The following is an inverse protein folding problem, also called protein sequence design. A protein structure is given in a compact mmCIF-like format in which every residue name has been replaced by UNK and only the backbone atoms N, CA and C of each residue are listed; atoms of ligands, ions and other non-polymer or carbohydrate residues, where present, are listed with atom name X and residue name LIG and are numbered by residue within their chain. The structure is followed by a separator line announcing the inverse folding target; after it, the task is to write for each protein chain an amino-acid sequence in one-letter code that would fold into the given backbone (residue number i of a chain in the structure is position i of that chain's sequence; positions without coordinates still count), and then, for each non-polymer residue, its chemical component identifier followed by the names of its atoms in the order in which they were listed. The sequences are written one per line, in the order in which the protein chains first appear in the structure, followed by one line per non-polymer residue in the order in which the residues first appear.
data_IF_087017145232
#
_entry.id   IF_087017145232
#
_cell.length_a   1.000
_cell.length_b   1.000
_cell.length_c   1.000
_cell.angle_alpha   90.00
_cell.angle_beta   90.00
_cell.angle_gamma   90.00
#
_symmetry.space_group_name_H-M   'P 1'
#
loop_
_entity.id
_entity.type
_entity.pdbx_description
1 polymer ?
#
# COMPACT_ATOMS: atom_id res chain seq x y z
N UNK A 1 -45.76 -17.95 7.07
CA UNK A 1 -44.99 -16.79 5.87
C UNK A 1 -44.49 -15.73 7.12
N UNK A 2 -43.06 -15.94 7.07
CA UNK A 2 -42.45 -14.65 7.69
C UNK A 2 -40.75 -14.59 7.18
N UNK A 3 -40.68 -13.55 6.01
CA UNK A 3 -39.73 -13.34 5.61
C UNK A 3 -38.86 -12.74 5.99
N UNK A 4 -37.65 -12.68 6.75
CA UNK A 4 -37.08 -12.33 7.33
C UNK A 4 -35.92 -11.57 6.69
N UNK A 5 -35.84 -10.48 6.60
CA UNK A 5 -35.29 -9.54 6.07
C UNK A 5 -33.62 -9.01 5.99
N UNK A 6 -33.14 -9.79 4.28
CA UNK A 6 -32.10 -9.66 4.12
C UNK A 6 -31.27 -7.64 4.52
N UNK A 7 -30.98 -8.08 5.51
CA UNK A 7 -29.64 -7.06 6.31
C UNK A 7 -28.80 -6.73 5.01
N UNK A 8 -29.05 -5.42 5.06
CA UNK A 8 -28.03 -4.71 4.04
C UNK A 8 -26.33 -5.25 4.17
N UNK A 9 -26.05 -6.16 3.60
CA UNK A 9 -24.46 -6.60 3.56
C UNK A 9 -23.81 -5.46 2.83
N UNK A 10 -23.11 -4.67 3.47
CA UNK A 10 -22.11 -3.42 2.66
C UNK A 10 -21.59 -4.14 2.01
N UNK A 11 -21.35 -3.44 0.74
CA UNK A 11 -20.58 -4.25 -0.71
C UNK A 11 -18.69 -4.41 0.11
N UNK A 12 -18.59 -5.77 -0.77
CA UNK A 12 -16.79 -6.01 0.01
C UNK A 12 -16.10 -4.78 -0.75
N UNK A 13 -16.17 -4.27 -1.45
CA UNK A 13 -14.88 -3.36 -2.04
C UNK A 13 -15.64 -2.24 -2.81
N UNK A 14 -15.33 -0.72 -2.50
CA UNK A 14 -15.46 0.21 -2.73
C UNK A 14 -14.66 1.27 -2.58
N UNK A 15 -14.73 2.18 -3.36
CA UNK A 15 -14.38 3.58 -3.56
C UNK A 15 -14.43 4.57 -2.33
N UNK A 16 -12.79 4.38 -1.41
CA UNK A 16 -13.06 4.83 -0.35
C UNK A 16 -12.81 6.67 -0.33
N UNK A 17 -11.85 6.81 -1.20
CA UNK A 17 -11.55 8.18 -1.48
C UNK A 17 -11.59 9.01 -3.24
N UNK A 18 -12.38 9.85 -3.54
CA UNK A 18 -12.92 10.00 -4.97
C UNK A 18 -12.15 11.77 -5.11
N UNK A 19 -10.67 12.16 -5.53
CA UNK A 19 -10.64 12.82 -6.04
C UNK A 19 -9.68 13.56 -4.58
N UNK A 20 -9.02 12.77 -4.06
CA UNK A 20 -8.53 12.72 -2.63
C UNK A 20 -9.39 12.82 -1.41
N UNK A 21 -11.08 13.08 -1.89
CA UNK A 21 -11.79 13.27 -0.73
C UNK A 21 -12.74 11.63 -0.17
N UNK A 22 -12.50 11.94 0.74
CA UNK A 22 -13.92 10.77 1.28
C UNK A 22 -14.86 10.32 1.05
N UNK A 23 -15.31 9.38 0.20
CA UNK A 23 -17.00 8.80 -0.07
C UNK A 23 -17.21 7.99 0.78
N UNK A 24 -16.46 7.20 1.33
CA UNK A 24 -16.67 5.84 2.22
C UNK A 24 -15.35 5.86 3.12
N UNK A 25 -15.91 5.31 4.50
CA UNK A 25 -17.27 5.12 4.87
C UNK A 25 -18.54 6.25 5.01
N UNK A 26 -18.03 7.54 5.20
CA UNK A 26 -17.99 8.85 5.61
C UNK A 26 -17.76 9.60 4.21
N UNK A 27 -18.87 10.37 4.25
CA UNK A 27 -18.61 11.52 3.21
C UNK A 27 -18.09 12.77 3.25
N UNK A 28 -16.98 13.44 2.92
CA UNK A 28 -16.50 14.70 3.18
C UNK A 28 -16.99 15.92 2.11
N UNK A 29 -17.93 16.74 2.47
CA UNK A 29 -18.59 17.61 1.69
C UNK A 29 -18.20 19.14 1.92
N UNK A 30 -17.22 19.29 2.16
CA UNK A 30 -16.60 20.81 2.45
C UNK A 30 -16.33 21.01 1.27
N UNK A 31 -16.23 22.47 1.27
CA UNK A 31 -16.21 23.28 0.25
C UNK A 31 -14.61 23.07 -0.82
N UNK A 32 -13.32 22.84 -0.20
CA UNK A 32 -12.78 22.17 -0.75
C UNK A 32 -12.85 20.56 -1.82
N UNK A 33 -13.64 19.65 -1.05
CA UNK A 33 -13.38 18.64 -1.22
C UNK A 33 -14.83 18.63 -2.69
N UNK A 34 -16.13 19.60 -2.40
CA UNK A 34 -16.47 19.84 -3.82
C UNK A 34 -16.30 20.54 -4.94
N UNK A 35 -15.39 21.15 -4.67
CA UNK A 35 -14.70 22.58 -5.71
C UNK A 35 -13.49 21.21 -6.72
N UNK A 36 -12.85 20.42 -5.69
CA UNK A 36 -11.75 19.59 -6.67
C UNK A 36 -12.59 18.48 -6.73
N UNK A 37 -13.48 17.71 -6.67
CA UNK A 37 -14.23 16.89 -7.35
C UNK A 37 -15.03 17.22 -8.99
N UNK A 38 -15.60 18.61 -8.61
CA UNK A 38 -16.37 18.85 -9.51
C UNK A 38 -15.34 19.87 -10.49
N UNK A 39 -14.24 20.33 -10.06
CA UNK A 39 -12.36 20.61 -11.40
C UNK A 39 -12.18 19.33 -11.82
N UNK A 40 -12.53 18.04 -11.06
CA UNK A 40 -11.88 17.01 -11.09
C UNK A 40 -10.17 17.12 -10.86
N UNK A 41 -9.54 17.75 -10.07
CA UNK A 41 -8.10 18.02 -9.51
C UNK A 41 -7.42 16.91 -8.85
N UNK A 42 -6.64 16.64 -8.92
CA UNK A 42 -6.20 16.51 -7.72
C UNK A 42 -5.51 17.18 -6.63
N UNK A 43 -5.81 16.76 -5.37
CA UNK A 43 -4.97 17.98 -4.68
C UNK A 43 -3.94 17.94 -4.35
N UNK A 44 -3.21 16.16 -4.26
CA UNK A 44 -1.88 16.14 -3.86
C UNK A 44 -0.96 16.54 -5.00
N UNK A 45 -0.94 16.28 -5.64
CA UNK A 45 -0.05 16.96 -7.18
C UNK A 45 -0.36 18.77 -6.82
N UNK A 46 -1.61 18.94 -6.52
CA UNK A 46 -1.48 20.69 -6.86
C UNK A 46 -1.16 21.30 -5.71
N UNK A 47 -0.76 20.47 -4.50
CA UNK A 47 -0.13 21.47 -3.08
C UNK A 47 1.21 21.26 -3.50
N UNK A 48 1.42 19.61 -3.80
CA UNK A 48 2.99 19.65 -4.22
C UNK A 48 3.49 20.34 -5.13
N UNK A 49 3.06 20.92 -6.16
CA UNK A 49 3.07 22.28 -7.11
C UNK A 49 3.31 23.50 -6.70
N UNK A 50 2.00 23.32 -5.83
CA UNK A 50 1.58 25.32 -5.92
C UNK A 50 0.39 25.24 -6.90
N UNK A 51 0.18 24.61 -8.13
CA UNK A 51 -0.36 24.90 -9.35
C UNK A 51 -1.30 23.67 -9.45
N UNK A 52 -2.79 24.42 -10.12
CA UNK A 52 -4.13 23.61 -10.00
C UNK A 52 -3.89 22.65 -11.15
N UNK A 53 -3.96 21.68 -10.79
CA UNK A 53 -3.75 20.26 -11.49
C UNK A 53 -4.82 18.92 -11.67
N UNK A 54 -5.35 18.74 -12.79
CA UNK A 54 -6.24 17.55 -12.89
C UNK A 54 -5.64 16.40 -12.52
N UNK A 55 -6.57 15.46 -12.26
CA UNK A 55 -6.09 14.06 -12.03
C UNK A 55 -5.67 13.26 -13.23
N UNK A 56 -4.45 12.73 -13.14
CA UNK A 56 -3.65 12.26 -13.83
C UNK A 56 -4.21 10.62 -14.65
N UNK A 57 -5.11 10.50 -13.92
CA UNK A 57 -5.53 8.97 -14.53
C UNK A 57 -6.54 8.84 -15.62
N UNK A 58 -6.85 8.48 -15.79
CA UNK A 58 -7.63 7.82 -17.07
C UNK A 58 -9.14 7.92 -17.09
N UNK A 59 -9.97 8.02 -17.63
CA UNK A 59 -11.60 8.75 -17.30
C UNK A 59 -12.10 7.39 -16.79
N UNK A 60 -11.55 5.89 -16.99
CA UNK A 60 -12.14 4.90 -15.98
C UNK A 60 -12.03 4.98 -15.04
N UNK A 61 -10.98 5.60 -14.06
CA UNK A 61 -10.49 5.71 -13.01
C UNK A 61 -10.27 6.90 -12.24
N UNK A 62 -10.86 7.66 -13.00
CA UNK A 62 -10.09 8.97 -12.92
C UNK A 62 -10.76 9.87 -10.94
N UNK A 63 -10.23 10.12 -10.52
CA UNK A 63 -9.98 10.05 -9.06
C UNK A 63 -10.58 9.63 -8.53
N UNK A 64 -9.80 8.17 -8.66
CA UNK A 64 -9.85 6.69 -7.75
C UNK A 64 -8.69 6.98 -7.09
N UNK A 65 -8.73 7.18 -5.65
CA UNK A 65 -7.32 7.29 -4.92
C UNK A 65 -7.46 6.17 -3.92
N UNK A 66 -8.37 5.42 -3.23
CA UNK A 66 -8.28 4.65 -2.67
C UNK A 66 -9.40 3.58 -2.94
N UNK A 67 -9.86 2.14 -2.41
CA UNK A 67 -10.65 1.47 -2.84
C UNK A 67 -10.60 0.75 -0.61
N UNK A 68 -12.05 0.94 -0.37
CA UNK A 68 -12.13 0.70 1.62
C UNK A 68 -12.92 -0.72 0.57
N UNK A 69 -11.59 -2.03 1.30
CA UNK A 69 -12.28 -3.46 1.14
C UNK A 69 -11.94 -4.19 2.35
N UNK A 70 -13.13 -5.74 2.49
CA UNK A 70 -13.00 -6.05 3.34
C UNK A 70 -11.96 -7.29 2.98
N UNK A 71 -11.07 -7.35 1.88
CA UNK A 71 -10.78 -8.53 1.14
C UNK A 71 -10.02 -9.22 2.73
N UNK A 72 -9.26 -8.53 3.62
CA UNK A 72 -8.05 -8.90 4.21
C UNK A 72 -8.85 -8.98 5.86
N UNK A 73 -10.18 -9.43 5.80
CA UNK A 73 -10.89 -9.55 7.07
C UNK A 73 -11.62 -8.14 7.63
N UNK A 74 -10.88 -7.81 7.85
CA UNK A 74 -11.13 -5.97 8.86
C UNK A 74 -11.65 -5.40 7.67
N UNK A 75 -12.39 -4.38 7.47
CA UNK A 75 -12.28 -3.12 6.53
C UNK A 75 -11.01 -2.27 6.77
N UNK A 76 -10.70 -2.28 5.58
CA UNK A 76 -9.24 -1.20 5.39
C UNK A 76 -9.25 -0.78 4.64
N UNK A 77 -8.49 0.35 4.04
CA UNK A 77 -8.40 1.18 2.98
C UNK A 77 -6.84 1.21 2.48
N UNK A 78 -6.96 0.70 0.81
CA UNK A 78 -5.80 0.47 0.10
C UNK A 78 -5.80 1.49 -1.12
N UNK A 79 -4.48 1.74 -1.30
CA UNK A 79 -4.39 3.12 -2.31
C UNK A 79 -4.37 2.31 -3.67
N UNK A 80 -5.19 2.92 -4.68
CA UNK A 80 -4.77 2.82 -5.93
C UNK A 80 -4.57 4.09 -6.51
N UNK A 81 -3.78 4.50 -5.99
CA UNK A 81 -3.00 5.90 -6.90
C UNK A 81 -1.40 5.91 -5.74
N UNK A 82 -0.61 6.32 -6.24
CA UNK A 82 0.75 6.41 -6.14
C UNK A 82 0.84 7.95 -5.09
N UNK A 83 0.17 8.82 -5.87
CA UNK A 83 -0.54 10.76 -6.22
C UNK A 83 -0.61 10.49 -4.24
N UNK A 84 -1.55 9.48 -4.28
CA UNK A 84 -1.95 9.60 -2.77
C UNK A 84 -1.07 9.49 -1.81
N UNK A 85 -0.17 9.20 -1.43
CA UNK A 85 0.71 8.61 -1.00
C UNK A 85 2.02 9.97 -0.72
N UNK A 86 1.48 10.89 -1.58
CA UNK A 86 2.62 11.94 -1.71
C UNK A 86 1.81 13.60 -0.48
N UNK A 87 2.51 12.79 0.63
CA UNK A 87 2.43 13.97 2.25
C UNK A 87 3.24 14.19 2.33
N UNK A 88 3.18 15.81 2.94
CA UNK A 88 4.25 16.47 3.21
C UNK A 88 4.57 15.96 5.07
N UNK A 89 4.13 15.19 5.62
CA UNK A 89 4.71 14.94 6.61
C UNK A 89 5.56 13.52 6.61
N UNK A 90 4.84 13.11 5.65
CA UNK A 90 5.29 11.32 5.20
C UNK A 90 6.87 11.87 4.45
N UNK A 91 6.84 12.36 3.15
CA UNK A 91 8.11 13.24 2.35
C UNK A 91 9.08 13.78 4.28
N UNK A 92 8.55 14.86 4.61
CA UNK A 92 9.29 14.80 6.00
C UNK A 92 10.24 13.77 6.77
N UNK A 93 9.02 13.14 7.17
CA UNK A 93 9.90 12.24 8.09
C UNK A 93 10.75 11.16 7.52
N UNK A 94 10.52 10.60 6.24
CA UNK A 94 11.85 10.00 4.78
C UNK A 94 12.81 11.08 4.83
N UNK A 95 12.66 12.10 4.76
CA UNK A 95 14.15 13.05 4.34
C UNK A 95 14.55 12.90 5.40
N UNK A 96 14.00 13.00 6.66
CA UNK A 96 15.07 13.59 7.97
C UNK A 96 15.67 11.75 8.17
N UNK A 97 15.07 10.82 8.23
CA UNK A 97 15.50 9.21 8.60
C UNK A 97 16.77 9.14 7.76
N UNK A 98 16.35 9.18 5.82
CA UNK A 98 17.67 9.05 4.89
C UNK A 98 18.39 9.95 5.23
N UNK A 99 18.42 10.61 5.34
CA UNK A 99 19.54 12.24 4.96
C UNK A 99 20.40 11.97 6.68
N UNK A 100 19.64 11.52 7.94
CA UNK A 100 20.44 11.39 9.22
C UNK A 100 19.88 13.06 9.90
N UNK A 101 18.60 13.40 9.50
CA UNK A 101 18.98 14.91 10.44
C UNK A 101 17.52 14.59 11.49
N UNK A 102 17.92 15.70 12.45
CA UNK A 102 17.31 15.84 13.41
C UNK A 102 15.90 16.33 13.90
N UNK A 103 14.88 15.81 14.56
CA UNK A 103 13.48 16.22 14.55
C UNK A 103 14.03 17.71 14.88
N UNK A 104 13.39 18.50 14.26
CA UNK A 104 13.63 20.09 14.53
C UNK A 104 14.82 21.04 13.38
N UNK A 105 15.04 20.44 12.74
CA UNK A 105 15.74 20.50 11.81
C UNK A 105 15.47 21.25 10.41
N UNK A 106 15.50 22.30 9.60
CA UNK A 106 15.50 23.23 9.01
C UNK A 106 15.67 22.22 7.60
N UNK A 107 14.34 21.32 7.31
CA UNK A 107 14.44 20.82 6.02
C UNK A 107 13.42 20.75 4.97
N UNK A 108 13.86 21.36 4.10
CA UNK A 108 13.34 22.26 2.64
C UNK A 108 13.04 21.08 1.90
N UNK A 109 12.02 20.52 1.43
CA UNK A 109 11.77 19.30 0.38
C UNK A 109 10.90 20.03 -0.99
N UNK A 110 11.54 20.04 -2.20
CA UNK A 110 11.16 20.91 -3.17
C UNK A 110 10.97 19.62 -4.27
N UNK A 111 9.62 19.63 -5.07
CA UNK A 111 9.90 19.03 -6.53
C UNK A 111 9.90 19.26 -7.39
N UNK A 112 10.90 18.27 -8.06
CA UNK A 112 11.89 18.96 -9.15
C UNK A 112 11.75 20.26 -10.43
N UNK A 113 9.84 20.27 -10.28
CA UNK A 113 9.13 20.71 -11.63
C UNK A 113 9.18 22.79 -11.11
N UNK A 114 9.17 22.14 -9.72
CA UNK A 114 8.84 23.65 -9.08
C UNK A 114 10.22 24.57 -9.08
N UNK A 115 11.93 24.08 -9.73
CA UNK A 115 12.26 24.85 -10.15
C UNK A 115 12.37 25.52 -11.32
N UNK A 116 11.50 25.18 -11.68
CA UNK A 116 11.59 25.89 -13.42
C UNK A 116 10.84 27.73 -13.22
N UNK A 117 10.41 27.77 -11.95
CA UNK A 117 10.18 29.24 -11.57
C UNK A 117 11.78 29.77 -10.57
N UNK A 118 12.03 30.89 -11.55
CA UNK A 118 13.42 31.01 -11.20
C UNK A 118 13.19 31.99 -9.50
N UNK A 119 12.65 32.61 -9.23
CA UNK A 119 12.55 33.03 -7.20
C UNK A 119 13.29 31.48 -6.37
N UNK A 120 12.32 30.32 -6.93
CA UNK A 120 12.18 29.03 -6.50
C UNK A 120 13.47 28.73 -6.19
N UNK A 121 13.95 28.71 -7.39
CA UNK A 121 15.53 28.20 -7.55
C UNK A 121 16.69 28.90 -7.14
N UNK A 122 16.58 30.22 -7.30
CA UNK A 122 17.09 31.53 -6.77
C UNK A 122 17.19 31.31 -4.94
N UNK A 123 16.05 31.20 -4.66
CA UNK A 123 15.60 30.99 -2.74
C UNK A 123 16.72 29.94 -2.62
N UNK A 124 16.63 28.43 -3.45
CA UNK A 124 16.62 27.10 -2.79
C UNK A 124 18.88 27.34 -2.98
N UNK A 125 19.05 28.02 -4.22
CA UNK A 125 20.53 28.74 -4.27
C UNK A 125 21.06 29.04 -2.84
N UNK A 126 20.29 30.30 -2.38
CA UNK A 126 20.71 30.94 -1.52
C UNK A 126 20.55 29.89 -0.01
N UNK A 127 19.50 28.86 0.18
CA UNK A 127 19.26 28.28 1.23
C UNK A 127 20.58 27.17 1.41
N UNK A 128 21.53 26.52 0.05
CA UNK A 128 22.28 25.81 0.01
C UNK A 128 23.63 26.56 0.23
N UNK A 129 23.74 27.59 -0.37
CA UNK A 129 25.27 28.15 0.11
C UNK A 129 24.95 28.55 1.72
N UNK A 130 24.02 29.22 2.30
CA UNK A 130 23.62 28.51 3.76
C UNK A 130 23.57 27.57 4.46
N UNK A 131 24.04 26.59 3.67
CA UNK A 131 24.61 25.28 4.69
C UNK A 131 23.09 24.25 4.88
N UNK A 132 21.85 24.94 4.80
CA UNK A 132 20.89 24.74 5.26
C UNK A 132 20.32 23.27 4.67
N UNK A 133 20.04 22.24 4.93
CA UNK A 133 19.39 20.60 4.37
C UNK A 133 18.13 21.17 3.68
N UNK A 134 18.42 21.00 2.57
CA UNK A 134 17.98 21.02 1.43
C UNK A 134 17.44 19.78 0.19
N UNK A 135 16.10 19.25 -0.08
CA UNK A 135 16.50 18.15 -1.12
C UNK A 135 15.45 18.68 -2.02
N UNK A 136 15.71 17.95 -2.92
CA UNK A 136 15.06 17.85 -4.57
C UNK A 136 14.73 16.63 -4.85
N UNK A 137 13.20 16.38 -4.92
CA UNK A 137 12.71 15.33 -5.46
C UNK A 137 12.25 15.09 -6.81
N UNK A 138 12.44 13.77 -7.51
CA UNK A 138 12.03 13.54 -8.78
C UNK A 138 11.05 12.59 -8.17
N UNK A 139 9.85 12.49 -9.02
CA UNK A 139 8.83 11.41 -9.27
C UNK A 139 8.26 11.59 -10.62
N UNK A 140 7.17 10.65 -11.27
CA UNK A 140 6.64 10.86 -12.34
C UNK A 140 6.40 11.78 -12.87
N UNK A 141 5.03 12.41 -12.41
CA UNK A 141 4.41 13.69 -12.77
C UNK A 141 5.66 15.32 -12.46
N UNK A 142 6.38 14.83 -11.50
CA UNK A 142 6.92 15.96 -10.73
C UNK A 142 8.62 16.30 -10.83
N UNK A 143 8.53 15.53 -12.36
CA UNK A 143 10.17 15.74 -12.99
C UNK A 143 10.66 14.71 -13.84
N UNK A 144 9.41 13.48 -13.79
CA UNK A 144 9.94 12.10 -13.97
C UNK A 144 10.71 11.48 -13.10
N UNK A 145 10.45 10.13 -13.54
CA UNK A 145 10.99 8.47 -12.39
C UNK A 145 12.45 8.53 -12.69
N UNK A 146 13.28 8.70 -12.00
CA UNK A 146 14.60 8.32 -12.10
C UNK A 146 15.08 6.45 -12.70
N UNK A 147 15.96 6.15 -13.32
CA UNK A 147 15.91 5.19 -13.70
C UNK A 147 17.43 4.87 -14.12
N UNK A 148 17.75 3.16 -13.47
CA UNK A 148 19.30 2.62 -13.60
C UNK A 148 18.84 2.09 -15.08
N UNK A 149 19.84 2.11 -16.35
CA UNK A 149 20.14 1.12 -17.31
C UNK A 149 20.37 -0.05 -17.14
N UNK A 150 19.82 -0.85 -18.03
CA UNK A 150 19.86 -2.48 -17.92
C UNK A 150 21.12 -2.41 -18.19
N UNK A 151 22.18 -4.07 -17.61
CA UNK A 151 23.22 -4.00 -18.69
C UNK A 151 22.74 -5.91 -18.46
N UNK A 152 24.32 -6.15 -19.20
CA UNK A 152 23.83 -7.88 -19.50
C UNK A 152 23.73 -8.97 -18.22
N UNK A 153 23.99 -8.15 -17.04
CA UNK A 153 23.74 -8.43 -15.63
C UNK A 153 23.18 -7.55 -15.08
N UNK A 154 21.80 -6.85 -15.12
CA UNK A 154 20.99 -6.51 -14.21
C UNK A 154 19.99 -5.84 -15.06
N UNK A 155 18.21 -6.16 -14.69
CA UNK A 155 17.52 -5.58 -15.86
C UNK A 155 17.47 -3.71 -15.26
N UNK A 156 17.10 -3.01 -16.07
CA UNK A 156 16.56 -1.67 -15.76
C UNK A 156 14.99 -2.08 -14.37
N UNK A 157 15.83 -0.60 -13.79
CA UNK A 157 14.63 -0.45 -12.62
C UNK A 157 14.16 1.32 -12.81
N UNK A 158 12.84 1.32 -12.22
CA UNK A 158 13.12 2.67 -11.79
C UNK A 158 12.23 3.09 -10.42
N UNK A 159 12.73 4.36 -9.85
CA UNK A 159 12.27 4.50 -8.88
C UNK A 159 11.10 5.49 -8.57
N UNK A 160 10.01 4.84 -8.29
CA UNK A 160 8.79 6.12 -8.16
C UNK A 160 8.87 7.33 -7.22
N UNK A 161 9.88 7.35 -6.56
CA UNK A 161 10.38 8.74 -6.10
C UNK A 161 12.32 8.87 -5.34
N UNK A 162 12.93 9.32 -5.92
CA UNK A 162 13.86 9.96 -5.54
C UNK A 162 14.47 10.90 -5.09
N UNK A 163 15.01 11.26 -4.01
CA UNK A 163 15.23 12.43 -3.43
C UNK A 163 16.97 12.61 -3.20
N UNK A 164 16.90 14.25 -3.87
CA UNK A 164 18.79 14.38 -3.79
C UNK A 164 18.78 15.60 -3.02
N UNK A 165 19.44 15.07 -2.06
CA UNK A 165 20.29 15.94 -0.84
C UNK A 165 21.22 16.85 -2.18
N UNK A 166 20.99 17.98 -1.78
CA UNK A 166 22.11 19.60 -2.51
C UNK A 166 22.94 19.93 -1.51
N UNK A 167 23.90 20.13 -1.83
CA UNK A 167 25.19 20.29 -0.74
C UNK A 167 25.33 22.06 -1.33
N UNK A 168 26.29 22.86 -0.63
CA UNK A 168 27.29 23.83 -1.46
C UNK A 168 28.93 22.94 -1.39
N UNK A 169 29.25 23.48 -2.96
CA UNK A 169 31.10 22.82 -3.38
C UNK A 169 32.19 23.67 -2.56
N UNK A 170 32.99 23.11 -3.26
CA UNK A 170 34.17 24.09 -2.41
C UNK A 170 34.27 25.76 -3.02
N UNK A 171 33.44 25.63 -4.12
CA UNK A 171 33.09 27.47 -4.50
C UNK A 171 32.16 28.05 -3.89
N UNK A 172 31.02 26.99 -3.29
CA UNK A 172 30.04 27.69 -2.69
C UNK A 172 28.26 27.40 -3.92
N UNK A 173 29.50 26.63 -4.52
CA UNK A 173 27.72 26.29 -6.09
C UNK A 173 27.26 25.19 -6.08
N UNK A 174 26.15 24.73 -6.47
CA UNK A 174 25.37 23.65 -5.99
C UNK A 174 26.03 22.35 -6.42
N UNK A 175 25.81 21.43 -5.48
CA UNK A 175 26.83 19.79 -6.18
C UNK A 175 25.10 19.25 -5.55
N UNK A 176 25.22 17.94 -6.50
CA UNK A 176 24.64 16.79 -5.63
C UNK A 176 25.28 15.95 -4.80
N UNK A 177 24.71 15.72 -3.69
CA UNK A 177 25.37 14.82 -2.29
C UNK A 177 24.60 13.94 -2.84
N UNK A 178 24.25 12.73 -1.68
CA UNK A 178 23.38 11.54 -1.62
C UNK A 178 22.25 11.71 -2.00
N UNK A 179 21.48 10.25 -2.38
CA UNK A 179 19.86 10.12 -3.17
C UNK A 179 19.62 9.49 -1.96
N UNK A 180 17.87 9.40 -1.93
CA UNK A 180 17.78 8.70 -0.95
C UNK A 180 16.75 7.74 -1.93
N UNK A 181 16.17 6.76 -1.84
CA UNK A 181 14.88 6.03 -2.91
C UNK A 181 13.61 6.21 -1.96
N UNK A 182 12.50 6.61 -2.40
CA UNK A 182 11.31 6.39 -1.50
C UNK A 182 10.38 5.97 -2.51
N UNK A 183 10.01 4.15 -2.52
CA UNK A 183 9.40 3.49 -3.11
C UNK A 183 7.41 3.41 -2.83
N UNK A 184 6.46 3.60 -3.11
CA UNK A 184 4.90 4.25 -2.94
C UNK A 184 4.47 2.64 -3.77
N UNK A 185 3.95 1.41 -3.17
CA UNK A 185 3.46 0.60 -3.48
C UNK A 185 1.93 0.58 -2.96
N UNK A 186 1.64 1.09 -4.33
CA UNK A 186 -0.36 0.98 -4.28
C UNK A 186 -0.80 -0.82 -4.71
N UNK A 187 -2.23 -0.52 -4.87
CA UNK A 187 -2.65 -1.97 -4.96
C UNK A 187 -3.45 -2.08 -6.25
N UNK A 188 -2.93 -3.02 -7.42
CA UNK A 188 -4.15 -3.10 -8.31
C UNK A 188 -5.57 -3.98 -7.87
N UNK A 189 -6.56 -3.52 -7.92
CA UNK A 189 -7.84 -4.81 -8.01
C UNK A 189 -8.21 -4.86 -9.58
N UNK A 190 -9.03 -6.01 -9.56
CA UNK A 190 -9.81 -6.99 -10.44
C UNK A 190 -10.94 -6.16 -10.60
N UNK A 191 -11.68 -6.17 -11.94
CA UNK A 191 -12.95 -5.39 -12.50
C UNK A 191 -12.35 -4.20 -13.07
N UNK A 192 -13.53 -3.54 -12.92
CA UNK A 192 -13.20 -1.99 -13.09
C UNK A 192 -14.09 -0.91 -12.32
N UNK A 193 -13.55 0.05 -12.45
CA UNK A 193 -14.19 2.03 -11.88
C UNK A 193 -14.95 2.19 -12.60
N UNK A 194 -14.92 2.00 -13.62
CA UNK A 194 -15.64 2.71 -15.08
C UNK A 194 -17.19 3.22 -14.51
N UNK A 195 -18.00 1.68 -13.99
CA UNK A 195 -19.13 2.45 -13.80
C UNK A 195 -19.34 3.35 -12.53
N UNK A 196 -18.70 2.79 -11.48
CA UNK A 196 -19.09 3.60 -10.36
C UNK A 196 -18.31 5.00 -10.60
N UNK A 197 -17.45 5.31 -10.98
CA UNK A 197 -16.83 6.82 -11.24
C UNK A 197 -18.16 7.24 -11.96
N UNK A 198 -18.60 6.46 -12.97
CA UNK A 198 -19.97 7.17 -14.00
C UNK A 198 -21.26 7.88 -13.50
N UNK A 199 -20.97 6.62 -12.07
CA UNK A 199 -22.48 7.10 -10.97
C UNK A 199 -21.98 8.06 -9.90
N UNK A 200 -20.80 8.44 -9.78
CA UNK A 200 -20.35 9.40 -8.62
C UNK A 200 -20.32 10.95 -9.52
N UNK A 201 -20.14 10.82 -10.62
CA UNK A 201 -20.23 11.60 -11.62
C UNK A 201 -21.67 12.18 -12.09
N UNK A 202 -22.66 11.34 -12.20
CA UNK A 202 -23.61 11.29 -12.09
C UNK A 202 -24.69 12.26 -10.79
N UNK A 203 -24.30 11.26 -9.71
CA UNK A 203 -24.82 12.03 -8.65
C UNK A 203 -24.22 13.15 -8.18
N UNK A 204 -22.98 13.78 -8.97
CA UNK A 204 -22.49 15.04 -7.99
C UNK A 204 -23.31 16.04 -8.57
N UNK A 205 -23.44 15.68 -10.06
CA UNK A 205 -24.27 16.41 -11.29
C UNK A 205 -25.86 16.75 -10.74
N UNK A 206 -26.30 15.54 -10.84
CA UNK A 206 -27.78 14.94 -10.25
C UNK A 206 -28.34 15.58 -8.86
N UNK A 207 -27.41 15.67 -8.16
CA UNK A 207 -28.11 15.43 -6.06
C UNK A 207 -26.72 16.88 -5.56
N UNK A 208 -26.86 17.97 -6.66
CA UNK A 208 -26.29 19.69 -6.00
C UNK A 208 -26.15 19.79 -4.51
N UNK A 209 -25.76 19.86 -3.99
CA UNK A 209 -26.12 20.31 -2.74
C UNK A 209 -26.66 18.96 -1.37
N UNK A 210 -26.72 18.15 -2.09
CA UNK A 210 -27.04 16.68 -1.47
C UNK A 210 -25.80 15.45 -1.92
N UNK A 211 -24.89 15.89 -2.36
CA UNK A 211 -24.29 14.87 -2.79
C UNK A 211 -23.52 13.60 -1.82
N UNK A 212 -23.09 14.32 -0.95
CA UNK A 212 -23.05 13.56 0.54
C UNK A 212 -24.07 12.49 1.23
N UNK A 213 -25.01 13.12 1.33
CA UNK A 213 -26.54 12.34 1.60
C UNK A 213 -26.46 11.11 0.81
N UNK A 214 -26.90 11.64 -0.81
CA UNK A 214 -27.13 10.75 -1.82
C UNK A 214 -26.31 9.24 -2.09
N UNK A 215 -24.90 9.77 -1.87
CA UNK A 215 -24.10 8.81 -1.92
C UNK A 215 -23.91 7.82 -0.87
N UNK A 216 -23.71 8.57 0.95
CA UNK A 216 -24.50 7.97 1.76
C UNK A 216 -25.49 6.71 1.59
N UNK A 217 -26.40 6.92 1.38
CA UNK A 217 -27.42 6.47 1.09
C UNK A 217 -27.94 5.19 0.05
N UNK A 218 -26.70 5.25 -1.00
CA UNK A 218 -26.65 4.51 -2.08
C UNK A 218 -25.44 4.10 -2.00
N UNK A 219 -24.38 2.92 -1.33
CA UNK A 219 -23.42 3.01 -1.16
C UNK A 219 -22.83 1.61 -2.44
N UNK A 220 -23.92 1.45 -2.99
CA UNK A 220 -23.83 0.47 -4.57
C UNK A 220 -23.26 1.56 -5.62
N UNK A 221 -23.53 2.31 -5.67
CA UNK A 221 -23.04 3.70 -6.67
C UNK A 221 -20.95 3.43 -6.44
N UNK A 222 -20.85 3.24 -5.26
CA UNK A 222 -19.42 3.17 -5.13
C UNK A 222 -18.71 1.80 -5.36
N UNK A 223 -19.38 0.42 -5.66
CA UNK A 223 -19.10 -0.68 -5.45
C UNK A 223 -19.21 -1.26 -6.85
N UNK A 224 -19.81 -0.62 -7.71
CA UNK A 224 -20.49 -1.24 -9.06
C UNK A 224 -19.38 -1.47 -9.78
N UNK A 225 -19.37 -2.93 -10.36
CA UNK A 225 -17.59 -3.39 -10.77
C UNK A 225 -16.17 -3.69 -10.65
N UNK A 226 -16.33 -3.05 -8.87
CA UNK A 226 -15.12 -3.45 -8.08
C UNK A 226 -15.13 -4.60 -7.61
N UNK A 227 -14.34 -5.59 -8.00
CA UNK A 227 -13.63 -6.61 -7.27
C UNK A 227 -12.27 -6.19 -6.08
N UNK A 228 -11.70 -7.46 -5.99
CA UNK A 228 -11.11 -7.37 -4.54
C UNK A 228 -9.79 -6.98 -5.12
N UNK A 229 -8.63 -6.64 -4.13
CA UNK A 229 -6.83 -6.45 -4.45
C UNK A 229 -6.63 -7.92 -4.93
N UNK A 230 -5.74 -7.53 -6.08
CA UNK A 230 -4.79 -8.16 -6.64
C UNK A 230 -3.15 -8.85 -5.39
N UNK A 231 -3.81 -9.10 -4.09
CA UNK A 231 -2.69 -9.20 -3.15
C UNK A 231 -1.38 -10.09 -3.77
N UNK A 232 -1.91 -11.24 -3.96
CA UNK A 232 0.09 -12.46 -4.00
C UNK A 232 0.36 -11.86 -5.70
N UNK A 233 -0.20 -10.97 -6.54
CA UNK A 233 0.44 -10.43 -7.70
C UNK A 233 1.35 -9.24 -6.76
N UNK A 234 0.98 -8.44 -6.29
CA UNK A 234 1.20 -7.21 -5.39
C UNK A 234 2.61 -7.91 -4.99
N UNK A 235 2.26 -8.54 -4.01
CA UNK A 235 3.45 -9.32 -3.33
C UNK A 235 4.33 -10.12 -3.78
N UNK A 236 4.41 -10.22 -4.55
CA UNK A 236 5.26 -11.11 -5.88
C UNK A 236 6.22 -9.54 -6.64
N UNK A 237 5.30 -9.09 -7.36
CA UNK A 237 6.19 -8.25 -7.88
C UNK A 237 6.84 -6.72 -6.68
N UNK A 238 6.16 -6.53 -6.16
CA UNK A 238 7.21 -6.00 -4.71
C UNK A 238 8.07 -6.26 -4.07
N UNK A 239 8.14 -7.88 -3.61
CA UNK A 239 8.99 -8.75 -3.39
C UNK A 239 10.27 -8.41 -3.85
N UNK A 240 10.64 -8.62 -5.49
CA UNK A 240 11.78 -8.64 -6.25
C UNK A 240 12.17 -7.41 -5.64
N UNK A 241 11.36 -5.80 -6.30
CA UNK A 241 11.54 -4.78 -6.22
C UNK A 241 12.43 -4.09 -4.92
N UNK A 242 11.47 -4.65 -3.59
CA UNK A 242 12.15 -4.33 -2.50
C UNK A 242 13.71 -5.07 -1.95
N UNK A 243 13.77 -6.15 -2.48
CA UNK A 243 14.88 -7.03 -2.19
C UNK A 243 16.13 -6.49 -3.68
N UNK A 244 15.97 -5.89 -4.75
CA UNK A 244 17.00 -5.37 -5.44
C UNK A 244 17.24 -3.90 -4.80
N UNK A 245 16.29 -2.99 -4.68
CA UNK A 245 16.63 -1.49 -4.42
C UNK A 245 17.17 -1.07 -2.77
N UNK A 246 16.58 -2.30 -2.19
CA UNK A 246 17.32 -2.24 -1.16
C UNK A 246 19.11 -2.79 -0.90
N UNK A 247 19.73 -3.43 -2.42
CA UNK A 247 20.64 -3.81 -2.27
C UNK A 247 21.35 -2.31 -2.86
N UNK A 248 20.37 -1.64 -3.40
CA UNK A 248 21.23 -0.02 -4.32
C UNK A 248 20.98 0.92 -2.71
N UNK A 249 19.85 1.04 -2.10
CA UNK A 249 19.82 1.51 -1.10
C UNK A 249 20.92 1.62 0.05
N UNK A 250 21.85 0.52 -0.11
CA UNK A 250 22.75 0.16 0.94
C UNK A 250 24.10 0.30 0.28
N UNK A 251 24.02 0.90 -1.19
CA UNK A 251 25.44 1.57 -1.68
C UNK A 251 25.66 3.07 -0.86
N UNK A 252 26.89 3.11 -0.76
CA UNK A 252 27.88 4.44 -0.07
C UNK A 252 27.18 5.88 -0.42
N UNK A 253 26.74 5.72 -2.17
CA UNK A 253 26.37 7.10 -2.68
C UNK A 253 24.50 7.31 -2.53
N UNK A 254 24.00 6.31 -2.01
CA UNK A 254 22.64 6.09 -1.29
C UNK A 254 22.65 6.49 0.23
N UNK A 255 21.21 7.32 0.65
CA UNK A 255 21.10 7.64 1.59
C UNK A 255 20.61 6.95 2.31
N UNK A 256 20.04 5.89 1.48
CA UNK A 256 18.79 4.60 2.10
C UNK A 256 17.74 4.73 0.97
N UNK A 257 17.14 3.68 1.42
CA UNK A 257 15.49 2.92 0.91
C UNK A 257 14.48 2.85 1.73
N UNK A 258 13.22 3.83 1.30
CA UNK A 258 11.76 3.78 1.97
C UNK A 258 11.43 2.79 1.02
N UNK A 259 10.22 2.28 1.62
CA UNK A 259 9.21 1.71 0.89
C UNK A 259 7.91 1.65 1.73
N UNK A 260 6.99 3.00 1.37
CA UNK A 260 5.60 3.09 2.03
C UNK A 260 4.56 2.16 1.68
N UNK A 261 4.26 1.24 2.02
CA UNK A 261 2.66 0.77 2.23
C UNK A 261 1.65 0.86 2.77
N UNK A 262 0.50 0.61 2.03
CA UNK A 262 -0.82 1.19 3.15
C UNK A 262 -0.90 -0.50 4.05
N UNK A 263 -1.11 0.07 5.62
CA UNK A 263 -1.12 -1.32 6.43
C UNK A 263 -2.62 -2.36 6.13
N UNK A 264 -3.33 -1.79 5.24
CA UNK A 264 -3.75 -2.88 4.45
C UNK A 264 -2.92 -3.86 3.68
N UNK A 265 -1.90 -3.55 3.00
CA UNK A 265 -1.19 -4.16 2.46
C UNK A 265 -0.21 -4.87 3.17
N UNK A 266 0.75 -4.42 4.68
CA UNK A 266 1.57 -4.99 5.25
C UNK A 266 0.51 -6.45 6.07
N UNK A 267 -0.49 -5.99 6.38
CA UNK A 267 -1.33 -7.28 7.41
C UNK A 267 -1.67 -8.57 6.28
N UNK A 268 -1.62 -7.84 4.61
CA UNK A 268 -1.84 -8.97 3.79
C UNK A 268 -0.71 -9.98 3.75
N UNK A 269 0.62 -9.20 3.53
CA UNK A 269 1.59 -9.78 3.44
C UNK A 269 2.19 -10.60 4.27
N UNK A 270 1.47 -10.42 5.45
CA UNK A 270 1.92 -11.41 6.73
C UNK A 270 2.00 -12.95 6.48
N UNK A 271 1.29 -13.50 6.04
CA UNK A 271 1.29 -14.61 5.31
C UNK A 271 2.44 -15.78 4.28
N UNK A 272 2.42 -13.83 3.76
CA UNK A 272 3.63 -14.82 2.22
C UNK A 272 4.88 -14.19 3.28
N UNK A 273 5.30 -13.81 4.50
CA UNK A 273 6.48 -13.53 4.75
C UNK A 273 6.57 -14.51 6.13
N UNK A 274 5.52 -15.36 6.66
CA UNK A 274 5.36 -16.42 7.52
C UNK A 274 5.11 -15.76 8.85
N UNK A 275 4.29 -14.98 8.59
CA UNK A 275 4.43 -14.03 9.86
C UNK A 275 5.56 -13.18 11.11
N UNK A 276 6.41 -12.85 10.74
CA UNK A 276 7.88 -12.53 11.43
C UNK A 276 7.07 -11.61 12.63
N UNK A 277 7.27 -11.95 13.65
CA UNK A 277 7.17 -10.91 14.94
C UNK A 277 8.60 -9.94 14.60
N UNK A 278 8.07 -8.61 14.91
CA UNK A 278 8.59 -7.04 14.70
C UNK A 278 9.64 -6.53 16.42
N UNK A 279 10.33 -6.48 15.94
CA UNK A 279 11.36 -6.21 17.74
C UNK A 279 11.39 -4.65 17.73
N UNK A 280 10.90 -4.27 18.49
CA UNK A 280 10.38 -2.22 19.32
C UNK A 280 11.93 -2.19 18.99
N UNK A 281 12.52 -0.84 18.78
CA UNK A 281 13.60 -0.34 19.24
C UNK A 281 13.44 0.71 19.83
N UNK A 282 14.39 1.40 20.62
CA UNK A 282 14.60 2.34 21.28
C UNK A 282 14.26 3.37 20.87
N UNK A 283 14.34 3.58 19.77
CA UNK A 283 14.19 5.02 18.61
C UNK A 283 12.73 5.00 18.43
N UNK A 284 11.72 4.26 18.58
CA UNK A 284 10.57 3.96 18.99
C UNK A 284 10.18 3.91 17.30
N UNK A 285 11.00 3.01 16.80
CA UNK A 285 10.74 2.18 15.35
C UNK A 285 10.72 0.71 16.00
N UNK A 286 10.89 -0.11 14.57
CA UNK A 286 10.89 -1.72 14.69
C UNK A 286 11.83 -1.79 13.65
N UNK A 287 11.87 -3.08 14.46
CA UNK A 287 12.89 -4.25 13.46
C UNK A 287 12.91 -5.37 12.60
N UNK A 288 12.56 -5.24 11.26
CA UNK A 288 12.25 -6.80 11.35
C UNK A 288 13.84 -7.33 11.11
N UNK A 289 14.50 -8.43 11.74
CA UNK A 289 15.66 -9.38 12.03
C UNK A 289 15.11 -10.71 11.66
N UNK A 290 15.99 -11.54 11.30
CA UNK A 290 15.78 -13.07 11.13
C UNK A 290 16.50 -13.13 13.15
N UNK A 291 15.91 -14.55 13.09
CA UNK A 291 15.83 -15.17 14.60
C UNK A 291 17.44 -15.33 14.78
N UNK A 292 17.92 -15.00 16.02
CA UNK A 292 19.00 -14.80 16.68
C UNK A 292 20.14 -14.01 16.06
N UNK A 293 19.60 -12.86 14.91
CA UNK A 293 20.49 -11.45 14.91
C UNK A 293 20.12 -10.35 15.37
N UNK A 294 21.56 -9.69 15.67
CA UNK A 294 21.10 -8.44 16.31
C UNK A 294 20.67 -7.49 15.35
N UNK A 295 19.56 -6.37 16.33
CA UNK A 295 19.23 -5.88 15.41
C UNK A 295 20.40 -4.42 14.84
N UNK A 296 20.19 -3.52 13.66
CA UNK A 296 20.83 -2.80 12.93
C UNK A 296 20.42 -1.26 13.38
N UNK A 297 20.89 -0.85 14.08
CA UNK A 297 20.61 0.50 14.70
C UNK A 297 19.95 1.51 13.80
N UNK A 298 20.92 1.31 12.22
CA UNK A 298 21.16 2.19 11.45
C UNK A 298 20.75 1.56 10.15
N UNK A 299 19.78 0.38 9.93
CA UNK A 299 19.11 -0.25 8.60
C UNK A 299 19.24 0.94 7.46
N UNK A 300 19.81 0.11 6.27
CA UNK A 300 19.65 1.42 5.01
C UNK A 300 18.58 1.13 4.49
N UNK A 301 17.82 0.23 5.24
CA UNK A 301 16.12 -0.29 4.41
C UNK A 301 15.17 -0.26 5.45
N UNK A 302 14.48 0.27 4.84
CA UNK A 302 12.66 0.87 5.66
C UNK A 302 11.84 0.67 5.03
N UNK A 303 10.80 0.27 5.81
CA UNK A 303 9.38 0.10 5.51
C UNK A 303 8.36 0.88 6.29
N UNK A 304 7.55 1.46 5.89
CA UNK A 304 6.44 2.57 6.18
C UNK A 304 5.41 2.18 5.95
N UNK A 305 4.83 1.84 7.41
CA UNK A 305 3.37 1.47 7.24
C UNK A 305 3.01 2.14 7.64
N UNK A 306 1.85 2.77 6.50
CA UNK A 306 0.53 4.13 7.14
C UNK A 306 -0.37 3.64 7.37
N UNK A 307 -1.14 4.53 7.26
CA UNK A 307 -3.51 4.03 7.39
C UNK A 307 -3.65 5.29 7.02
N UNK A 308 -4.68 5.40 6.25
CA UNK A 308 -5.91 6.75 6.07
C UNK A 308 -6.45 6.99 7.08
N UNK A 309 -6.54 8.13 7.52
CA UNK A 309 -7.64 8.87 8.52
C UNK A 309 -8.75 9.16 8.20
N UNK A 310 -9.88 8.62 8.92
CA UNK A 310 -11.19 8.69 8.19
C UNK A 310 -12.07 9.83 8.69
N UNK A 311 -11.69 11.11 8.11
CA UNK A 311 -12.62 12.72 8.71
C UNK A 311 -13.27 12.73 7.40
N UNK A 312 -14.98 13.37 7.94
CA UNK A 312 -15.42 13.83 7.04
C UNK A 312 -15.00 15.27 6.85
N UNK A 313 -14.36 16.38 8.23
CA UNK A 313 -13.81 17.95 7.80
C UNK A 313 -12.81 18.32 7.66
N UNK A 314 -12.15 17.00 8.09
CA UNK A 314 -10.30 17.17 7.53
C UNK A 314 -10.06 16.66 6.01
N UNK A 315 -10.50 17.50 5.04
CA UNK A 315 -9.81 17.12 3.78
C UNK A 315 -8.74 17.78 2.93
N UNK A 316 -8.21 16.85 1.80
CA UNK A 316 -8.01 15.27 1.72
C UNK A 316 -7.47 14.32 3.39
N UNK A 317 -7.72 13.25 3.73
CA UNK A 317 -7.48 13.35 5.11
C UNK A 317 -6.10 12.75 5.10
N UNK A 318 -5.63 13.02 6.22
CA UNK A 318 -3.99 13.02 6.36
C UNK A 318 -3.70 11.13 6.23
N UNK A 319 -2.41 11.27 5.76
CA UNK A 319 -1.73 9.60 6.42
C UNK A 319 -1.18 9.32 7.36
N UNK A 320 -1.19 8.45 8.46
CA UNK A 320 -0.40 8.42 9.51
C UNK A 320 0.22 6.79 9.61
N UNK A 321 1.33 7.40 9.83
CA UNK A 321 2.37 6.24 9.60
C UNK A 321 2.46 5.61 11.18
N UNK A 322 2.09 4.14 10.75
CA UNK A 322 1.32 3.61 12.00
C UNK A 322 2.56 2.33 12.60
N UNK A 323 3.75 2.32 11.73
CA UNK A 323 5.01 1.32 11.65
C UNK A 323 6.19 1.64 11.26
N UNK A 324 6.80 2.11 11.40
CA UNK A 324 8.45 2.43 10.66
C UNK A 324 9.29 1.02 11.07
N UNK A 325 9.51 0.15 10.11
CA UNK A 325 10.37 -0.66 10.02
C UNK A 325 11.53 -0.93 9.36
N UNK A 326 12.55 -0.45 10.34
CA UNK A 326 14.15 -0.92 9.57
C UNK A 326 14.41 -2.47 9.30
N UNK A 327 15.13 -3.04 8.16
CA UNK A 327 15.21 -4.20 8.00
C UNK A 327 16.37 -4.56 6.82
N UNK A 328 16.24 -5.58 6.38
CA UNK A 328 17.03 -5.89 5.16
C UNK A 328 16.81 -6.63 4.29
N UNK A 329 17.31 -6.48 3.16
CA UNK A 329 16.71 -7.31 1.82
C UNK A 329 17.11 -8.85 2.39
N UNK A 330 18.45 -9.78 3.06
CA UNK A 330 18.19 -10.88 3.37
C UNK A 330 17.78 -11.17 4.22
N UNK A 331 17.01 -10.70 5.34
CA UNK A 331 16.04 -10.77 6.10
C UNK A 331 14.69 -11.35 5.67
N UNK A 332 14.70 -10.09 4.52
CA UNK A 332 12.71 -10.42 3.69
C UNK A 332 13.03 -11.21 2.98
N UNK A 333 14.18 -12.22 2.37
CA UNK A 333 14.41 -13.20 1.78
C UNK A 333 13.69 -14.33 2.50
N UNK A 334 14.73 -14.37 3.67
CA UNK A 334 14.69 -15.79 4.67
C UNK A 334 13.44 -15.52 5.36
N UNK A 335 12.55 -14.90 5.44
CA UNK A 335 10.86 -14.56 5.39
C UNK A 335 10.09 -15.09 4.50
N UNK A 336 10.38 -14.70 3.32
CA UNK A 336 9.89 -15.24 2.06
C UNK A 336 9.81 -16.55 1.31
N UNK A 337 11.53 -16.94 1.31
CA UNK A 337 11.58 -17.82 0.77
C UNK A 337 12.35 -19.47 1.37
N UNK A 338 12.19 -19.13 3.04
CA UNK A 338 12.98 -20.10 3.84
C UNK A 338 11.90 -20.42 4.24
N UNK A 339 11.20 -19.46 5.51
CA UNK A 339 10.62 -19.53 6.81
C UNK A 339 8.82 -19.65 6.56
N UNK A 340 8.29 -18.89 5.26
CA UNK A 340 6.97 -19.31 4.50
C UNK A 340 6.77 -20.31 4.13
N UNK A 341 7.75 -20.94 2.89
CA UNK A 341 7.35 -22.20 2.08
C UNK A 341 7.64 -23.34 3.33
N UNK A 342 9.08 -23.02 4.17
CA UNK A 342 8.53 -24.26 5.76
C UNK A 342 7.70 -24.51 6.79
N UNK A 343 6.91 -23.73 6.60
CA UNK A 343 5.93 -23.15 7.47
C UNK A 343 4.61 -24.02 6.54
N UNK A 344 4.57 -24.04 5.83
CA UNK A 344 3.48 -24.24 4.52
C UNK A 344 3.25 -26.35 4.16
N UNK A 345 5.12 -26.18 4.51
CA UNK A 345 5.29 -28.33 4.42
C UNK A 345 5.06 -28.44 5.73
N UNK A 346 5.37 -28.09 6.91
CA UNK A 346 5.22 -28.46 8.28
C UNK A 346 3.81 -28.57 9.06
N UNK A 347 2.98 -27.52 8.39
CA UNK A 347 1.89 -27.90 9.11
C UNK A 347 0.70 -29.18 8.60
N UNK A 348 1.30 -29.63 7.47
CA UNK A 348 0.66 -30.83 6.64
C UNK A 348 -0.06 -30.46 5.67
N UNK A 349 -0.84 -29.24 5.53
CA UNK A 349 -1.69 -28.39 4.98
C UNK A 349 -1.67 -28.41 3.31
N UNK A 350 -0.67 -28.30 2.90
CA UNK A 350 -0.88 -27.88 1.42
C UNK A 350 -0.59 -29.27 0.46
N UNK A 351 0.96 -29.74 0.97
CA UNK A 351 1.86 -31.32 0.28
C UNK A 351 0.55 -32.32 0.72
N UNK A 352 0.40 -32.70 1.42
CA UNK A 352 -0.48 -34.06 1.85
C UNK A 352 -2.02 -33.65 0.93
N UNK A 353 -2.94 -32.52 1.61
CA UNK A 353 -3.73 -32.02 0.58
C UNK A 353 -3.83 -32.07 -0.95
N UNK A 354 -2.69 -31.86 -1.45
CA UNK A 354 -2.44 -31.50 -2.41
C UNK A 354 -2.35 -33.33 -3.19
N UNK A 355 -1.79 -34.24 -2.64
CA UNK A 355 -2.26 -35.52 -3.16
C UNK A 355 -3.47 -35.81 -2.89
N UNK A 356 -4.11 -36.13 -2.22
CA UNK A 356 -5.21 -36.03 -2.17
C UNK A 356 -6.41 -35.73 -2.57
N UNK A 357 -6.40 -33.81 -2.87
CA UNK A 357 -6.88 -33.34 -3.90
C UNK A 357 -6.66 -33.72 -5.51
N UNK A 358 -5.82 -34.18 -6.12
CA UNK A 358 -4.86 -34.84 -7.23
C UNK A 358 -5.90 -36.02 -7.27
N UNK A 359 -6.12 -37.11 -6.39
CA UNK A 359 -6.80 -37.98 -6.46
C UNK A 359 -8.12 -38.17 -6.59
N UNK A 360 -8.86 -36.72 -6.07
CA UNK A 360 -10.29 -36.51 -5.91
C UNK A 360 -10.62 -35.88 -7.19
N UNK A 361 -9.43 -35.53 -7.74
CA UNK A 361 -9.92 -34.55 -9.28
C UNK A 361 -9.49 -35.48 -10.15
N UNK A 362 -8.84 -36.49 -10.21
CA UNK A 362 -8.38 -37.89 -11.05
C UNK A 362 -9.75 -39.11 -11.23
N UNK A 363 -10.27 -38.59 -9.50
CA UNK A 363 -11.41 -39.50 -9.68
C UNK A 363 -12.61 -39.39 -10.27
N UNK A 364 -12.52 -38.32 -10.74
CA UNK A 364 -13.56 -37.68 -11.85
C UNK A 364 -13.18 -38.07 -13.04
N UNK A 365 -12.59 -39.06 -13.83
CA UNK A 365 -11.64 -39.67 -14.67
C UNK A 365 -11.46 -40.65 -14.97
N UNK A 366 -11.02 -41.42 -13.74
CA UNK A 366 -10.20 -42.42 -13.07
C UNK A 366 -11.14 -43.29 -12.22
N UNK A 367 -12.27 -43.49 -12.34
CA UNK A 367 -13.68 -44.05 -11.60
C UNK A 367 -12.82 -45.02 -10.10
N UNK A 368 -11.91 -45.93 -10.45
CA UNK A 368 -10.95 -46.51 -9.35
C UNK A 368 -10.35 -45.65 -8.49
N UNK A 369 -10.00 -44.52 -8.76
CA UNK A 369 -9.24 -43.63 -7.90
C UNK A 369 -10.04 -43.02 -6.79
N UNK A 370 -11.59 -43.60 -6.78
CA UNK A 370 -12.34 -43.29 -5.65
C UNK A 370 -12.22 -44.02 -4.30
N UNK A 371 -12.15 -42.68 -3.28
CA UNK A 371 -12.27 -43.10 -2.16
C UNK A 371 -13.36 -44.15 -1.95
N UNK A 372 -12.88 -45.46 -0.96
CA UNK A 372 -13.98 -46.28 -0.69
C UNK A 372 -14.85 -45.63 0.33
N UNK A 373 -16.30 -45.89 -0.22
CA UNK A 373 -17.42 -45.41 1.18
C UNK A 373 -17.03 -45.56 2.38
N UNK A 374 -16.82 -44.43 2.97
CA UNK A 374 -16.47 -44.82 4.47
C UNK A 374 -17.93 -45.74 5.06
N UNK A 375 -17.48 -47.06 5.23
CA UNK A 375 -18.70 -47.60 6.29
C UNK A 375 -19.32 -46.87 7.22
N UNK A 376 -20.13 -47.36 7.36
CA UNK A 376 -21.16 -46.39 8.57
C UNK A 376 -20.85 -47.16 9.86
N UNK A 377 -20.15 -46.84 11.37
CA UNK A 377 -20.06 -47.98 11.95
C UNK A 377 -21.56 -48.39 12.76
N UNK A 378 -21.59 -49.94 12.37
CA UNK A 378 -22.29 -50.61 12.71
C UNK A 378 -22.67 -50.27 13.82
N UNK A 379 -24.51 -49.87 14.56
CA UNK A 379 -24.86 -49.88 15.98
C UNK A 379 -24.55 -51.16 16.22
N UNK A 380 -23.77 -51.38 17.24
CA UNK A 380 -23.85 -52.55 18.04
C UNK A 380 -25.47 -52.70 18.52
N UNK A 381 -26.09 -54.08 18.27
CA UNK A 381 -27.33 -54.23 18.76
C UNK A 381 -27.09 -54.92 20.27
N UNK A 382 -27.79 -54.03 21.02
CA UNK A 382 -27.61 -54.00 22.74
C UNK A 382 -28.71 -54.93 23.00
N UNK A 383 -27.98 -56.12 23.35
CA UNK A 383 -28.65 -57.52 23.88
C UNK A 383 -29.67 -57.12 25.25
N UNK A 384 -30.95 -56.87 26.06
CA UNK A 384 -31.30 -56.75 26.70
C UNK A 384 -31.32 -57.74 27.69
N UNK A 385 -31.03 -58.29 28.72
CA UNK A 385 -31.13 -59.07 29.79
C UNK A 385 -32.67 -59.02 30.38
N UNK A 386 -33.52 -60.34 30.24
CA UNK A 386 -34.38 -60.75 31.07
C UNK A 386 -35.31 -60.42 32.06
N UNK A 387 -36.17 -60.87 30.94
CA UNK A 387 -37.82 -61.09 32.20
C UNK A 387 -38.04 -62.60 31.88
N UNK A 388 -38.23 -62.35 33.29
CA UNK A 388 -38.36 -63.90 33.92
C UNK A 388 -39.47 -63.66 34.78
N UNK A 389 -40.79 -64.55 34.37
CA UNK A 389 -41.74 -65.13 34.64
C UNK A 389 -42.62 -64.59 36.32
N UNK A 390 -43.61 -64.06 36.26
CA UNK A 390 -44.57 -64.56 37.04
C UNK A 390 -45.92 -64.68 35.92
#
# INVERSE_FOLDING_TARGET
MSGGGAGNKSANNVIGEWFGHRVFPVVAETPESLSDQEAERCPFITRATGKKTDCVKQKNSKGVCTISSTSNGKRQDWLACPFRALDDSMLQDAAHRLFGYTAGDDVKIIAATVLADKKVADDLRKRVAEKKASIVYFQNKLGGEISISPTDRSPEFSFDATMIELLPDSNGSLAVGRYGIFEIQTMDFHGTYRKSVELLRWARHAHKGEFGESVASHPQWLAEGIEGPNIANAFKRTFYQMMFKFQIGAHDASAGCIFAIPRAVWESWQRHLGRPDLIQHTDGTWRLVQDGHQPDDNPPAWIYVFDVEQSQTQTPNALNLWRVIGTDAATLSHYTLDVSPEAALASGGSVGRLRETITLRLAKYLPELRPAPKGRPSKASGVSPGQTKL
#
